data_IF_281814445649
#
_entry.id   IF_281814445649
#
_cell.length_a   1.000
_cell.length_b   1.000
_cell.length_c   1.000
_cell.angle_alpha   90.00
_cell.angle_beta   90.00
_cell.angle_gamma   90.00
#
_symmetry.space_group_name_H-M   'P 1'
#
loop_
_entity.id
_entity.type
_entity.pdbx_description
1 polymer ?
#
# COMPACT_ATOMS: atom_id res chain seq x y z
N UNK A 1 9.62 15.89 23.87
CA UNK A 1 10.07 15.97 22.35
C UNK A 1 9.91 17.11 21.85
N UNK A 2 8.84 18.28 22.22
CA UNK A 2 8.62 19.59 22.01
C UNK A 2 9.89 20.46 21.91
N UNK A 3 10.88 20.14 22.49
CA UNK A 3 11.66 21.47 22.73
C UNK A 3 12.69 21.34 21.73
N UNK A 4 12.67 20.27 20.35
CA UNK A 4 13.28 20.14 19.68
C UNK A 4 12.75 19.62 18.62
N UNK A 5 11.31 20.02 18.64
CA UNK A 5 10.35 20.54 17.47
C UNK A 5 10.02 21.60 16.96
N UNK A 6 11.24 22.36 16.07
CA UNK A 6 11.23 23.60 15.34
C UNK A 6 10.43 23.23 13.99
N UNK A 7 9.70 25.02 13.73
CA UNK A 7 9.01 24.90 12.12
C UNK A 7 9.47 23.92 11.22
N UNK A 8 11.27 24.25 10.94
CA UNK A 8 11.64 23.35 10.02
C UNK A 8 11.82 21.79 9.97
N UNK A 9 11.83 21.71 11.09
CA UNK A 9 11.67 19.80 11.66
C UNK A 9 10.57 19.05 10.92
N UNK A 10 9.37 19.70 10.73
CA UNK A 10 8.24 19.02 10.65
C UNK A 10 8.07 18.37 9.12
N UNK A 11 8.80 18.87 8.00
CA UNK A 11 8.47 18.20 6.48
C UNK A 11 9.70 17.27 6.97
N UNK A 12 10.69 17.40 7.53
CA UNK A 12 11.35 16.19 7.67
C UNK A 12 10.62 14.94 8.51
N UNK A 13 10.54 15.22 9.82
CA UNK A 13 9.70 14.16 10.39
C UNK A 13 8.35 13.76 9.63
N UNK A 14 8.17 14.28 9.15
CA UNK A 14 6.95 14.17 7.90
C UNK A 14 7.43 12.90 6.87
N UNK A 15 8.61 13.14 6.03
CA UNK A 15 9.14 12.49 5.10
C UNK A 15 9.23 11.29 5.94
N UNK A 16 10.25 11.07 6.89
CA UNK A 16 10.80 10.24 7.72
C UNK A 16 9.56 9.48 8.48
N UNK A 17 8.56 9.52 8.89
CA UNK A 17 7.09 8.93 8.91
C UNK A 17 6.76 8.22 8.47
N UNK A 18 6.18 9.32 7.24
CA UNK A 18 5.99 8.43 5.72
C UNK A 18 6.55 6.83 5.62
N UNK A 19 7.83 7.39 5.17
CA UNK A 19 8.84 6.20 5.19
C UNK A 19 8.61 4.96 5.64
N UNK A 20 8.64 5.39 7.14
CA UNK A 20 8.60 4.31 8.08
C UNK A 20 7.11 3.55 8.27
N UNK A 21 6.01 4.52 8.01
CA UNK A 21 4.58 4.06 7.89
C UNK A 21 4.64 3.25 6.56
N UNK A 22 5.09 3.38 5.15
CA UNK A 22 5.21 2.51 4.32
C UNK A 22 5.74 1.20 4.48
N UNK A 23 6.77 1.05 5.27
CA UNK A 23 7.85 0.11 5.22
C UNK A 23 6.89 -1.10 6.36
N UNK A 24 6.32 -0.32 7.10
CA UNK A 24 5.17 -0.91 8.23
C UNK A 24 4.48 -1.88 7.94
N UNK A 25 3.58 -0.86 6.55
CA UNK A 25 2.29 -1.80 5.93
C UNK A 25 2.84 -2.39 4.97
N UNK A 26 4.24 -2.41 4.31
CA UNK A 26 4.53 -3.51 3.61
C UNK A 26 4.82 -4.85 4.06
N UNK A 27 5.53 -4.77 5.25
CA UNK A 27 6.04 -5.56 5.90
C UNK A 27 4.90 -6.20 6.66
N UNK A 28 3.39 -5.54 7.01
CA UNK A 28 2.56 -6.36 7.60
C UNK A 28 1.50 -7.37 6.60
N UNK A 29 1.31 -6.40 5.57
CA UNK A 29 0.79 -7.51 4.43
C UNK A 29 1.22 -8.27 4.03
N UNK A 30 2.85 -8.57 4.60
CA UNK A 30 3.75 -9.76 3.56
C UNK A 30 3.96 -10.80 4.28
N UNK A 31 3.48 -10.21 5.57
CA UNK A 31 3.38 -11.18 7.07
C UNK A 31 2.10 -11.68 7.01
N UNK A 32 1.02 -11.19 6.69
CA UNK A 32 -0.51 -11.68 6.70
C UNK A 32 -1.05 -12.26 5.37
N UNK A 33 -0.81 -11.35 4.30
CA UNK A 33 -1.05 -11.88 3.28
C UNK A 33 -0.17 -12.74 2.05
N UNK A 34 1.12 -13.15 2.59
CA UNK A 34 2.00 -13.96 1.71
C UNK A 34 1.42 -15.20 1.58
N UNK A 35 0.85 -16.32 0.69
CA UNK A 35 0.03 -17.31 0.81
C UNK A 35 1.23 -18.44 1.25
N UNK A 36 2.83 -17.92 1.33
CA UNK A 36 3.97 -18.78 1.73
C UNK A 36 4.32 -18.56 3.52
N UNK A 37 3.38 -17.69 4.12
CA UNK A 37 3.71 -17.31 5.42
C UNK A 37 2.69 -17.75 6.19
N UNK A 38 2.76 -18.76 6.78
CA UNK A 38 1.61 -19.50 7.73
C UNK A 38 1.56 -18.96 9.04
N UNK A 39 0.89 -18.04 9.55
CA UNK A 39 0.74 -17.04 10.89
C UNK A 39 -0.73 -18.12 11.33
N UNK A 40 -1.73 -18.67 10.94
CA UNK A 40 -2.72 -19.42 11.91
C UNK A 40 -2.36 -20.73 12.29
N UNK A 41 -2.66 -21.51 13.06
CA UNK A 41 -2.61 -22.44 13.32
C UNK A 41 -3.32 -23.72 12.56
N UNK A 42 -4.91 -23.22 12.14
CA UNK A 42 -5.78 -23.69 11.38
C UNK A 42 -4.62 -24.35 9.76
N UNK A 43 -4.03 -22.98 9.23
CA UNK A 43 -3.39 -23.16 7.83
C UNK A 43 -1.91 -24.43 7.94
N UNK A 44 -1.39 -24.68 9.18
CA UNK A 44 -0.52 -25.62 9.35
C UNK A 44 -0.93 -26.55 9.36
N UNK A 45 -2.46 -27.13 9.45
CA UNK A 45 -2.75 -28.51 9.49
C UNK A 45 -2.86 -29.02 8.47
N UNK A 46 -3.54 -28.16 7.27
CA UNK A 46 -3.72 -28.38 5.70
C UNK A 46 -2.48 -28.83 5.05
N UNK A 47 -2.20 -30.05 4.68
CA UNK A 47 -1.00 -30.74 3.92
C UNK A 47 -0.95 -30.21 2.61
N UNK A 48 -2.17 -29.71 1.85
CA UNK A 48 -2.54 -29.59 0.50
C UNK A 48 -2.51 -28.21 0.57
N UNK A 49 -1.89 -27.47 -0.87
CA UNK A 49 -1.83 -26.03 -1.17
C UNK A 49 -3.00 -25.55 -2.19
N UNK A 50 -3.88 -25.71 -1.38
CA UNK A 50 -5.01 -24.86 -2.30
C UNK A 50 -5.24 -23.39 -1.84
N UNK A 51 -4.34 -22.84 -2.23
CA UNK A 51 -3.80 -21.18 -2.19
C UNK A 51 -4.34 -20.38 -3.31
N UNK A 52 -5.11 -20.58 -4.30
CA UNK A 52 -5.28 -19.81 -5.25
C UNK A 52 -5.94 -18.14 -4.67
N UNK A 53 -6.94 -18.33 -4.35
CA UNK A 53 -7.90 -17.44 -4.00
C UNK A 53 -7.02 -16.68 -3.28
N UNK A 54 -5.77 -16.96 -2.42
CA UNK A 54 -5.40 -15.80 -1.13
C UNK A 54 -4.00 -15.18 -2.33
N UNK A 55 -3.29 -16.59 -2.91
CA UNK A 55 -2.33 -15.45 -4.05
C UNK A 55 -3.71 -14.50 -5.00
N UNK A 56 -4.10 -14.59 -5.80
CA UNK A 56 -5.35 -13.86 -6.55
C UNK A 56 -5.10 -12.16 -5.58
N UNK A 57 -5.56 -12.59 -4.12
CA UNK A 57 -5.97 -11.60 -3.39
C UNK A 57 -4.79 -11.03 -3.38
N UNK A 58 -3.83 -11.48 -2.64
CA UNK A 58 -2.34 -11.03 -2.50
C UNK A 58 -1.34 -10.54 -4.13
N UNK A 59 -1.48 -10.26 -5.36
CA UNK A 59 -1.54 -10.41 -6.61
C UNK A 59 -2.48 -8.97 -7.29
N UNK A 60 -3.60 -9.46 -6.78
CA UNK A 60 -4.91 -7.86 -6.79
C UNK A 60 -4.79 -7.00 -6.10
N UNK A 61 -4.21 -6.71 -5.30
CA UNK A 61 -4.51 -5.61 -4.16
C UNK A 61 -5.73 -4.66 -4.61
N UNK A 62 -6.25 -4.24 -3.36
CA UNK A 62 -7.60 -3.67 -4.27
C UNK A 62 -7.71 -2.27 -4.89
N UNK A 63 -6.01 -1.89 -4.35
CA UNK A 63 -5.84 -0.21 -4.97
C UNK A 63 -5.49 -0.48 -6.41
N UNK A 64 -4.72 -1.38 -6.88
CA UNK A 64 -4.48 -2.16 -8.09
C UNK A 64 -5.46 -2.54 -9.24
N UNK A 65 -6.95 -2.85 -8.17
CA UNK A 65 -7.78 -3.07 -8.80
C UNK A 65 -8.83 -1.92 -8.94
N UNK A 66 -9.07 -1.01 -8.31
CA UNK A 66 -9.18 0.39 -8.13
C UNK A 66 -8.46 1.33 -9.49
N UNK A 67 -7.04 1.39 -9.52
CA UNK A 67 -6.44 1.92 -10.72
C UNK A 67 -6.57 2.12 -11.92
N UNK A 68 -6.80 -0.17 -12.10
CA UNK A 68 -7.00 -0.22 -13.61
C UNK A 68 -8.04 0.10 -14.20
N UNK A 69 -9.10 0.84 -13.77
CA UNK A 69 -10.33 0.98 -14.19
C UNK A 69 -10.20 2.77 -14.83
N UNK A 70 -9.00 3.22 -14.25
CA UNK A 70 -8.76 4.73 -14.20
C UNK A 70 -8.01 4.51 -15.82
N UNK A 71 -7.74 6.00 -16.53
CA UNK A 71 -7.17 6.27 -17.56
C UNK A 71 -5.89 6.69 -16.73
N UNK A 72 -4.16 6.03 -17.38
CA UNK A 72 -3.45 6.84 -16.75
C UNK A 72 -2.91 8.24 -17.09
N UNK A 73 -4.02 8.98 -16.06
CA UNK A 73 -3.53 10.04 -15.66
C UNK A 73 -3.20 10.35 -14.08
N UNK A 74 -1.80 11.15 -14.10
CA UNK A 74 -1.06 11.39 -12.52
C UNK A 74 -2.03 12.29 -11.92
N UNK A 75 -2.66 13.45 -12.78
CA UNK A 75 -3.50 14.65 -12.07
C UNK A 75 -4.65 14.58 -13.05
N UNK A 76 -5.47 14.11 -13.29
CA UNK A 76 -6.72 14.67 -13.34
C UNK A 76 -7.83 15.48 -13.87
N UNK A 77 -7.48 16.52 -12.96
CA UNK A 77 -7.40 17.94 -12.63
C UNK A 77 -6.49 19.06 -13.03
N UNK A 78 -5.66 18.76 -12.65
CA UNK A 78 -4.85 19.03 -13.63
C UNK A 78 -4.52 19.37 -15.22
N UNK A 79 -4.93 17.97 -15.83
CA UNK A 79 -5.13 17.79 -17.21
C UNK A 79 -6.04 18.13 -17.78
N UNK A 80 -7.20 18.09 -17.30
CA UNK A 80 -8.63 19.13 -17.27
C UNK A 80 -8.19 20.42 -17.78
N UNK A 81 -7.82 21.08 -16.57
CA UNK A 81 -7.55 22.60 -16.50
C UNK A 81 -6.57 23.41 -17.84
N UNK A 82 -5.67 22.22 -18.04
CA UNK A 82 -4.49 23.02 -18.71
C UNK A 82 -5.08 22.41 -20.42
N UNK A 83 -6.17 21.79 -20.33
CA UNK A 83 -6.29 21.30 -21.75
C UNK A 83 -7.89 21.74 -22.36
N UNK A 84 -8.82 21.98 -21.30
CA UNK A 84 -9.71 23.19 -21.21
C UNK A 84 -9.68 24.48 -21.50
N UNK A 85 -9.61 24.74 -22.85
CA UNK A 85 -9.29 26.41 -23.66
C UNK A 85 -10.44 26.09 -24.06
N UNK A 86 -11.52 27.04 -22.99
CA UNK A 86 -12.51 28.21 -23.52
C UNK A 86 -12.62 29.63 -22.18
#
# INVERSE_FOLDING_TARGET
MGRWMKADVYPLVGAMTFVTGMCLFQLTRNALLNPDVRINKAHRRTAVLENQEEGEKYAEHRLRKFLRTRPPQVMPALNRFFSDNN
#
